data_IF_053437637148
#
_entry.id   IF_053437637148
#
_cell.length_a   1.000
_cell.length_b   1.000
_cell.length_c   1.000
_cell.angle_alpha   90.00
_cell.angle_beta   90.00
_cell.angle_gamma   90.00
#
_symmetry.space_group_name_H-M   'P 1'
#
loop_
_entity.id
_entity.type
_entity.pdbx_description
1 polymer ?
#
# COMPACT_ATOMS: atom_id res chain seq x y z
N UNK A 1 5.70 10.90 -14.12
CA UNK A 1 4.42 11.16 -14.73
C UNK A 1 3.90 9.89 -14.58
N UNK A 2 2.73 10.21 -13.65
CA UNK A 2 1.65 9.03 -12.90
C UNK A 2 0.41 9.48 -14.21
N UNK A 3 0.84 7.85 -14.82
CA UNK A 3 0.27 7.83 -15.81
C UNK A 3 -1.31 7.43 -15.02
N UNK A 4 -2.35 8.22 -16.35
CA UNK A 4 -4.00 8.65 -15.83
C UNK A 4 -4.70 7.21 -16.04
N UNK A 5 -4.15 6.18 -16.53
CA UNK A 5 -4.82 4.51 -16.31
C UNK A 5 -4.03 3.66 -15.67
N UNK A 6 -3.96 4.14 -14.13
CA UNK A 6 -3.17 3.09 -13.49
C UNK A 6 -4.64 1.88 -13.23
N UNK A 7 -4.12 0.47 -13.24
CA UNK A 7 -5.31 -0.34 -13.21
C UNK A 7 -4.88 -0.83 -11.94
N UNK A 8 -5.99 -1.29 -10.78
CA UNK A 8 -5.71 -1.43 -9.29
C UNK A 8 -5.82 -3.15 -9.90
N UNK A 9 -5.40 -3.64 -8.86
CA UNK A 9 -5.29 -5.27 -8.88
C UNK A 9 -5.64 -5.76 -7.84
N UNK A 10 -6.12 -5.47 -6.93
CA UNK A 10 -6.02 -5.95 -5.71
C UNK A 10 -7.11 -4.72 -4.64
N UNK A 11 -7.72 -5.59 -3.54
CA UNK A 11 -8.16 -5.23 -2.51
C UNK A 11 -7.39 -5.25 -1.30
N UNK A 12 -7.16 -4.45 -0.38
CA UNK A 12 -6.58 -4.27 1.15
C UNK A 12 -6.79 -3.96 2.26
N UNK A 13 -6.28 -3.80 3.17
CA UNK A 13 -6.47 -3.08 4.56
C UNK A 13 -5.18 -2.58 4.65
N UNK A 14 -4.82 -1.62 4.71
CA UNK A 14 -3.61 -1.10 4.95
C UNK A 14 -3.56 -0.17 6.70
N UNK A 15 -2.67 -0.50 6.96
CA UNK A 15 -2.21 -0.08 8.31
C UNK A 15 -0.80 0.97 8.26
N UNK A 16 -0.97 2.04 8.21
CA UNK A 16 0.22 2.69 8.17
C UNK A 16 0.17 3.77 9.34
N UNK A 17 1.83 3.68 10.02
CA UNK A 17 2.33 4.42 10.94
C UNK A 17 2.77 5.62 10.61
N UNK A 18 2.79 6.56 10.90
CA UNK A 18 3.44 8.24 10.51
C UNK A 18 4.67 8.08 10.17
N UNK A 19 5.08 8.33 8.82
CA UNK A 19 6.65 8.34 8.96
C UNK A 19 7.44 9.20 9.07
N UNK A 20 8.46 9.16 9.81
CA UNK A 20 9.09 10.36 10.16
C UNK A 20 9.37 11.36 8.65
N UNK A 21 9.00 11.13 8.07
CA UNK A 21 9.71 11.97 6.88
C UNK A 21 8.49 12.51 6.40
N UNK A 22 7.10 12.56 6.96
CA UNK A 22 6.01 13.14 7.34
C UNK A 22 5.81 14.43 7.52
N UNK A 23 5.38 15.62 7.56
CA UNK A 23 4.93 16.60 8.12
C UNK A 23 4.29 16.43 9.60
N UNK A 24 4.17 16.57 10.77
CA UNK A 24 3.80 16.51 12.21
C UNK A 24 1.77 16.60 11.83
N UNK A 25 1.24 18.15 10.59
CA UNK A 25 0.28 17.85 10.01
C UNK A 25 -0.12 17.08 9.11
N UNK A 26 0.55 16.12 8.39
CA UNK A 26 0.06 15.58 7.52
C UNK A 26 -0.76 14.39 7.95
N UNK A 27 -2.00 13.92 7.34
CA UNK A 27 -2.88 12.80 7.38
C UNK A 27 -2.64 12.06 6.56
N UNK A 28 -3.21 10.81 6.46
CA UNK A 28 -3.28 9.72 6.02
C UNK A 28 -3.62 10.53 4.11
N UNK A 29 -4.47 10.71 4.04
CA UNK A 29 -5.06 11.19 2.69
C UNK A 29 -3.75 12.01 1.45
N UNK A 30 -2.77 12.98 2.62
CA UNK A 30 -1.70 13.55 1.89
C UNK A 30 -0.40 12.58 1.65
N UNK A 31 -0.68 11.42 2.14
CA UNK A 31 0.34 10.75 1.85
C UNK A 31 0.62 9.98 0.15
N UNK A 32 0.48 11.10 -0.51
CA UNK A 32 0.18 10.91 -1.90
C UNK A 32 1.14 10.00 -2.70
N UNK A 33 2.19 10.32 -2.30
CA UNK A 33 3.42 9.67 -3.09
C UNK A 33 4.60 9.14 -2.51
N UNK A 34 4.93 8.67 -2.39
CA UNK A 34 6.60 8.11 -3.05
C UNK A 34 6.66 6.80 -2.50
N UNK A 35 6.89 5.93 -3.40
CA UNK A 35 7.04 4.19 -3.55
C UNK A 35 6.99 3.58 -2.15
N UNK A 36 6.01 3.21 -2.10
CA UNK A 36 5.49 1.90 -1.06
C UNK A 36 6.12 0.82 -1.22
N UNK A 37 6.94 -0.20 -0.50
CA UNK A 37 7.11 -1.48 -1.03
C UNK A 37 6.39 -2.82 0.52
N UNK A 38 5.67 -3.30 -0.75
CA UNK A 38 5.28 -4.62 0.04
C UNK A 38 6.25 -5.74 0.09
N UNK A 39 6.64 -5.93 1.24
CA UNK A 39 7.82 -7.16 1.58
C UNK A 39 7.42 -8.30 2.35
N UNK A 40 7.52 -9.46 0.92
CA UNK A 40 7.24 -10.60 1.26
C UNK A 40 7.87 -11.55 2.22
N UNK A 41 9.50 -10.49 2.64
CA UNK A 41 10.08 -11.64 3.47
C UNK A 41 11.53 -12.40 2.45
N UNK A 42 10.73 -12.57 1.12
CA UNK A 42 11.55 -13.20 0.05
C UNK A 42 11.98 -11.93 -0.99
N UNK A 43 11.39 -11.29 -1.32
CA UNK A 43 11.12 -10.46 -2.36
C UNK A 43 10.40 -8.32 -1.81
N UNK A 44 10.60 -7.62 -2.54
CA UNK A 44 10.04 -6.45 -2.52
C UNK A 44 9.17 -5.76 -4.00
N UNK A 45 8.20 -5.87 -3.53
CA UNK A 45 6.88 -5.30 -4.71
C UNK A 45 6.53 -3.77 -5.06
N UNK A 46 7.76 -2.89 -5.43
CA UNK A 46 6.91 -1.67 -5.54
C UNK A 46 5.13 -1.28 -5.38
N UNK A 47 4.83 -0.46 -5.16
CA UNK A 47 3.12 -0.47 -5.34
C UNK A 47 2.53 0.91 -4.85
N UNK A 48 1.59 1.11 -5.44
CA UNK A 48 0.65 2.30 -5.39
C UNK A 48 -0.65 2.13 -4.75
N UNK A 49 -1.10 3.04 -3.98
CA UNK A 49 -2.80 2.53 -3.64
C UNK A 49 -3.54 3.97 -3.52
N UNK A 50 -5.00 3.47 -3.74
CA UNK A 50 -5.86 4.27 -3.36
C UNK A 50 -7.12 4.25 -2.59
N UNK A 51 -7.20 4.77 -1.78
CA UNK A 51 -7.94 5.16 -0.76
C UNK A 51 -9.43 4.77 -1.06
N UNK A 52 -10.13 4.01 -0.55
CA UNK A 52 -11.54 4.23 -0.48
C UNK A 52 -12.28 4.99 0.03
N UNK A 53 -12.27 5.18 1.15
CA UNK A 53 -12.60 6.34 2.12
C UNK A 53 -11.48 7.37 2.82
N UNK A 54 -11.42 8.33 1.81
CA UNK A 54 -10.17 9.09 2.05
C UNK A 54 -10.35 10.19 3.16
N UNK A 55 -11.47 10.43 3.71
CA UNK A 55 -11.59 11.71 4.83
C UNK A 55 -11.85 10.47 6.19
N UNK A 56 -12.17 9.33 6.18
CA UNK A 56 -12.06 7.93 7.23
C UNK A 56 -10.67 7.73 7.30
N UNK A 57 -9.51 7.55 6.61
CA UNK A 57 -8.16 7.45 6.80
C UNK A 57 -7.00 8.00 7.93
N UNK A 58 -6.78 7.00 8.78
CA UNK A 58 -6.16 7.66 9.70
C UNK A 58 -5.12 6.75 9.93
N UNK A 59 -3.54 7.40 10.04
CA UNK A 59 -2.65 6.97 10.78
C UNK A 59 -2.85 5.81 11.79
N UNK A 60 -2.29 4.80 12.11
CA UNK A 60 -2.55 3.85 13.15
C UNK A 60 -3.74 3.14 13.10
N UNK A 61 -4.29 3.38 12.53
CA UNK A 61 -6.05 2.88 11.83
C UNK A 61 -5.79 1.97 11.06
N UNK A 62 -6.37 0.68 10.74
CA UNK A 62 -6.74 0.22 9.27
C UNK A 62 -7.66 0.93 8.57
N UNK A 63 -7.60 1.09 7.46
CA UNK A 63 -8.39 1.45 5.73
C UNK A 63 -8.11 0.60 4.97
N UNK A 64 -9.08 0.61 4.16
CA UNK A 64 -9.11 -0.10 2.69
C UNK A 64 -8.71 0.91 1.99
N UNK A 65 -8.39 0.24 0.80
CA UNK A 65 -7.63 0.63 -0.21
C UNK A 65 -7.34 -0.26 -1.51
N UNK A 66 -7.29 0.48 -2.59
CA UNK A 66 -6.91 -0.45 -3.86
C UNK A 66 -5.57 -0.31 -4.49
N UNK A 67 -4.95 -1.29 -4.74
CA UNK A 67 -3.14 -1.62 -4.82
C UNK A 67 -3.38 -1.46 -6.41
N UNK A 68 -2.05 -0.97 -6.59
CA UNK A 68 -1.71 -1.25 -8.37
C UNK A 68 -0.03 -1.77 -7.86
N UNK A 69 0.23 -2.17 -8.73
CA UNK A 69 2.19 -2.95 -8.33
C UNK A 69 2.67 -2.41 -9.49
N UNK A 70 4.19 -2.37 -10.00
CA UNK A 70 4.69 -2.34 -10.87
C UNK A 70 4.95 -3.32 -12.24
N UNK A 71 4.99 -4.50 -11.47
CA UNK A 71 5.17 -5.80 -12.03
C UNK A 71 4.28 -7.00 -11.12
N UNK A 72 3.17 -6.45 -12.14
CA UNK A 72 1.92 -7.78 -11.32
C UNK A 72 2.03 -8.90 -11.34
N UNK A 73 2.69 -9.70 -12.48
CA UNK A 73 2.50 -10.90 -12.80
C UNK A 73 3.66 -11.33 -11.99
N UNK A 74 5.02 -11.01 -11.64
CA UNK A 74 5.71 -11.38 -10.50
C UNK A 74 4.73 -11.11 -9.09
N UNK A 75 3.78 -10.52 -8.72
CA UNK A 75 3.16 -10.54 -7.80
C UNK A 75 2.31 -11.62 -7.24
N UNK A 76 1.54 -11.74 -8.30
CA UNK A 76 0.59 -13.06 -8.46
C UNK A 76 0.87 -14.28 -7.79
N UNK A 77 2.67 -14.27 -8.40
CA UNK A 77 3.02 -15.89 -8.20
C UNK A 77 3.47 -15.86 -6.58
N UNK A 78 3.69 -14.25 -5.91
CA UNK A 78 4.36 -14.26 -4.21
C UNK A 78 3.65 -13.96 -3.63
N UNK A 79 2.69 -13.47 -3.97
CA UNK A 79 1.17 -13.15 -2.42
C UNK A 79 0.51 -13.85 -2.48
N UNK A 80 -0.31 -13.80 -1.53
CA UNK A 80 -1.33 -14.58 -0.46
C UNK A 80 -2.77 -13.74 -0.46
N UNK A 81 -3.60 -13.91 -0.51
CA UNK A 81 -5.12 -13.22 0.05
C UNK A 81 -5.18 -13.64 1.40
N UNK A 82 -5.57 -12.84 2.04
CA UNK A 82 -5.82 -13.02 3.57
C UNK A 82 -4.98 -12.94 4.58
N UNK A 83 -3.05 -12.70 3.66
CA UNK A 83 -2.15 -12.16 4.37
C UNK A 83 -1.57 -10.96 4.57
N UNK A 84 -1.12 -10.60 5.92
CA UNK A 84 -0.46 -9.55 6.12
C UNK A 84 0.96 -9.05 5.62
N UNK A 85 1.33 -8.46 5.11
CA UNK A 85 2.63 -8.80 4.35
C UNK A 85 3.52 -6.87 5.07
N UNK A 86 4.62 -6.76 5.22
CA UNK A 86 4.99 -5.93 5.67
C UNK A 86 4.60 -4.61 4.96
N UNK A 87 5.03 -3.75 4.78
CA UNK A 87 4.77 -2.13 4.07
C UNK A 87 6.09 -1.83 4.67
N UNK A 88 7.06 -1.27 2.90
CA UNK A 88 8.57 -0.67 3.79
C UNK A 88 8.31 0.91 3.11
N UNK A 89 9.11 2.17 3.22
CA UNK A 89 9.39 2.98 2.57
C UNK A 89 10.52 3.08 2.50
N UNK A 90 11.39 2.95 1.65
CA UNK A 90 12.64 2.89 1.32
C UNK A 90 13.17 1.86 2.37
N UNK A 91 14.27 1.82 3.52
CA UNK A 91 14.16 0.94 4.22
C UNK A 91 13.76 0.91 5.56
N UNK A 92 12.55 2.01 5.34
CA UNK A 92 11.76 2.05 6.90
C UNK A 92 10.32 1.13 6.99
N UNK A 93 9.99 0.26 8.31
CA UNK A 93 9.02 -0.42 8.02
C UNK A 93 8.04 0.83 8.65
N UNK A 94 7.06 0.79 7.99
CA UNK A 94 5.90 2.29 7.99
C UNK A 94 4.45 1.17 8.67
N UNK A 95 4.23 0.18 8.09
CA UNK A 95 3.04 -0.52 8.42
C UNK A 95 2.87 -1.99 7.92
N UNK A 96 1.70 -2.67 7.66
CA UNK A 96 1.30 -3.72 7.68
C UNK A 96 -0.05 -3.58 6.12
N UNK A 97 -0.05 -4.31 5.06
CA UNK A 97 -1.11 -4.53 4.28
C UNK A 97 -1.70 -5.76 4.37
N UNK A 98 -2.68 -5.97 4.19
CA UNK A 98 -3.30 -7.54 4.07
C UNK A 98 -4.29 -7.28 2.98
N UNK A 99 -3.72 -8.58 1.81
CA UNK A 99 -4.35 -8.44 1.06
C UNK A 99 -5.99 -9.14 0.99
N UNK A 100 -6.72 -8.52 0.42
CA UNK A 100 -8.07 -9.23 1.02
C UNK A 100 -8.80 -9.71 -0.16
N UNK A 101 -8.37 -9.49 -1.97
CA UNK A 101 -9.29 -9.42 -2.93
C UNK A 101 -8.58 -9.19 -3.75
N UNK A 102 -8.40 -10.27 -5.18
CA UNK A 102 -7.87 -9.61 -6.30
C UNK A 102 -8.88 -8.33 -7.28
N UNK A 103 -8.57 -7.33 -8.01
CA UNK A 103 -9.87 -6.81 -8.81
C UNK A 103 -9.30 -7.38 -10.38
N UNK A 104 -10.68 -7.45 -10.96
CA UNK A 104 -10.74 -8.11 -12.32
C UNK A 104 -9.97 -7.34 -13.44
#
# INVERSE_FOLDING_TARGET
MLTQNRKYHFVGELLLKKSRVLDEQSRAIDDKVNWLFLNTGERQFSFVYKIEQPLDAEFDKPFRVELAFTMIEAVINAVQLNHTYEVLRGPESIGTVKLIGALE
#
